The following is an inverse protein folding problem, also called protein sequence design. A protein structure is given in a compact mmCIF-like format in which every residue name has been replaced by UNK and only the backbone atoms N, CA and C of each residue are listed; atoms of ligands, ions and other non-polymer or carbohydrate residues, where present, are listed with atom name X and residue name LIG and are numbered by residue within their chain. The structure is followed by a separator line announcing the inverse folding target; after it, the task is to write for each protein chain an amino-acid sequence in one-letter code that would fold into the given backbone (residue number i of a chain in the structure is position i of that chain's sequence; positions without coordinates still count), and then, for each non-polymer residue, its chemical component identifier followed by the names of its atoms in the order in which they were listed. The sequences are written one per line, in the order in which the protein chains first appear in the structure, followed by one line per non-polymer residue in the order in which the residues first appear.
data_IF_155290716287
#
_entry.id   IF_155290716287
#
_cell.length_a   1.000
_cell.length_b   1.000
_cell.length_c   1.000
_cell.angle_alpha   90.00
_cell.angle_beta   90.00
_cell.angle_gamma   90.00
#
_symmetry.space_group_name_H-M   'P 1'
#
loop_
_entity.id
_entity.type
_entity.pdbx_description
1 polymer ?
#
# COMPACT_ATOMS: atom_id res chain seq x y z
N UNK A 1 32.84 -22.89 -0.78
CA UNK A 1 32.28 -22.29 0.14
C UNK A 1 30.42 -21.70 -0.43
N UNK A 2 29.37 -22.42 0.22
CA UNK A 2 28.21 -22.25 -0.51
C UNK A 2 27.83 -20.82 0.15
N UNK A 3 27.86 -19.88 -0.46
CA UNK A 3 27.52 -18.90 0.26
C UNK A 3 25.78 -18.64 0.27
N UNK A 4 25.40 -18.91 1.30
CA UNK A 4 24.19 -18.90 1.80
C UNK A 4 23.29 -17.92 1.63
N UNK A 5 22.26 -18.01 0.32
CA UNK A 5 21.53 -17.34 0.11
C UNK A 5 20.67 -16.46 0.88
N UNK A 6 20.90 -15.52 1.34
CA UNK A 6 19.71 -15.13 3.08
C UNK A 6 18.91 -15.15 1.72
N UNK A 7 17.63 -15.84 2.16
CA UNK A 7 16.78 -15.65 1.12
C UNK A 7 16.09 -13.75 2.06
N UNK A 8 15.69 -13.18 1.00
CA UNK A 8 15.60 -12.00 1.76
C UNK A 8 14.02 -11.97 1.23
N UNK A 9 13.35 -11.08 2.72
CA UNK A 9 11.94 -11.61 2.44
C UNK A 9 11.65 -10.05 2.18
N UNK A 10 10.36 -9.62 1.51
CA UNK A 10 10.26 -8.57 1.10
C UNK A 10 8.44 -8.44 1.96
N UNK A 11 8.79 -7.40 3.33
CA UNK A 11 7.65 -7.49 3.40
C UNK A 11 6.42 -6.14 2.57
N UNK A 12 5.49 -6.93 2.14
CA UNK A 12 4.59 -5.43 1.28
C UNK A 12 3.40 -5.56 2.02
N UNK A 13 2.86 -5.97 3.06
CA UNK A 13 1.47 -5.50 4.08
C UNK A 13 2.14 -4.71 5.08
N UNK A 14 2.42 -3.47 5.60
CA UNK A 14 2.74 -3.35 6.52
C UNK A 14 1.81 -1.89 6.77
N UNK A 15 1.17 -1.46 8.28
CA UNK A 15 0.77 -0.98 8.21
C UNK A 15 1.12 0.50 9.37
N UNK A 16 1.51 1.76 8.86
CA UNK A 16 2.38 2.30 10.28
C UNK A 16 0.99 3.05 11.49
N UNK A 17 1.69 3.60 11.87
CA UNK A 17 1.18 4.72 13.06
C UNK A 17 -0.55 4.72 12.11
N UNK A 18 -0.25 5.41 10.95
CA UNK A 18 -1.67 5.65 10.49
C UNK A 18 -2.56 4.79 10.32
N UNK A 19 -2.80 3.56 10.26
CA UNK A 19 -3.78 2.91 10.07
C UNK A 19 -4.01 2.62 11.32
N UNK A 20 -5.17 4.19 11.95
CA UNK A 20 -5.81 4.22 13.22
C UNK A 20 -6.23 2.43 13.52
N UNK A 21 -5.98 1.74 14.98
CA UNK A 21 -6.58 0.82 15.40
C UNK A 21 -5.65 -0.48 15.06
N UNK A 22 -4.53 -0.45 14.06
CA UNK A 22 -4.57 -1.44 12.96
C UNK A 22 -2.87 -1.66 13.20
N UNK A 23 -2.21 -0.23 12.96
CA UNK A 23 -1.11 -0.25 13.12
C UNK A 23 -0.31 0.66 14.35
N UNK A 24 0.64 0.32 14.77
CA UNK A 24 1.79 1.29 16.01
C UNK A 24 2.88 1.70 15.49
N UNK A 25 3.37 0.96 14.76
CA UNK A 25 4.84 1.19 13.87
C UNK A 25 5.11 2.07 13.48
N UNK A 26 6.14 3.18 14.00
CA UNK A 26 6.50 4.38 13.36
C UNK A 26 7.46 4.36 12.11
N UNK A 27 6.89 5.28 11.26
CA UNK A 27 7.96 5.37 9.92
C UNK A 27 9.69 5.35 10.64
N UNK A 28 9.85 6.23 11.45
CA UNK A 28 11.31 6.54 12.17
C UNK A 28 11.86 5.06 12.26
N UNK A 29 11.11 3.74 13.04
CA UNK A 29 11.31 3.01 13.05
C UNK A 29 11.91 1.65 11.87
N UNK A 30 10.70 1.81 11.04
CA UNK A 30 10.47 0.90 9.91
C UNK A 30 11.78 1.61 9.32
N UNK A 31 12.08 2.76 9.05
CA UNK A 31 13.96 3.06 8.46
C UNK A 31 14.75 2.21 9.12
N UNK A 32 14.69 2.50 10.47
CA UNK A 32 15.91 1.87 11.67
C UNK A 32 15.79 0.32 10.89
N UNK A 33 14.83 -0.44 11.31
CA UNK A 33 14.78 -2.02 10.68
C UNK A 33 15.08 -2.30 9.24
N UNK A 34 14.67 -1.45 8.31
CA UNK A 34 15.36 -1.83 6.97
C UNK A 34 16.64 -1.65 6.66
N UNK A 35 17.05 -0.49 7.64
CA UNK A 35 18.68 -0.23 7.28
C UNK A 35 18.97 -1.07 8.01
N UNK A 36 19.25 -2.08 9.27
CA UNK A 36 19.45 -2.52 10.35
C UNK A 36 19.38 -3.66 9.27
N UNK A 37 18.85 -5.00 8.67
CA UNK A 37 18.13 -5.81 8.04
C UNK A 37 18.64 -5.77 6.34
N UNK A 38 19.31 -4.61 6.20
CA UNK A 38 19.63 -4.38 4.82
C UNK A 38 18.51 -5.00 3.54
N UNK A 39 17.25 -4.41 4.15
CA UNK A 39 16.29 -5.02 3.05
C UNK A 39 16.42 -4.15 1.61
N UNK A 40 16.06 -4.95 0.53
CA UNK A 40 15.88 -5.02 -0.41
C UNK A 40 14.56 -3.77 -0.81
N UNK A 41 13.74 -4.16 -0.74
CA UNK A 41 12.11 -3.13 -0.82
C UNK A 41 11.52 -3.75 0.69
N UNK A 42 10.43 -2.46 0.95
CA UNK A 42 9.48 -2.53 2.43
C UNK A 42 7.86 -1.93 1.36
N UNK A 43 7.17 -2.55 1.67
CA UNK A 43 5.73 -2.17 1.53
C UNK A 43 5.22 -1.37 2.29
N UNK A 44 4.46 0.00 2.14
CA UNK A 44 3.86 0.11 3.29
C UNK A 44 1.64 0.11 2.55
N UNK A 45 1.43 -0.18 3.61
CA UNK A 45 0.04 -0.89 3.17
C UNK A 45 -1.51 -0.09 4.16
N UNK A 46 -1.27 1.13 4.01
CA UNK A 46 -2.25 1.26 5.03
C UNK A 46 -3.63 1.61 5.32
N UNK A 47 -4.68 1.04 6.01
CA UNK A 47 -5.57 1.20 5.65
C UNK A 47 -6.59 2.10 5.52
N UNK A 48 -6.95 2.17 4.09
CA UNK A 48 -8.14 3.45 3.64
C UNK A 48 -7.25 4.90 3.51
N UNK A 49 -6.02 5.17 3.88
CA UNK A 49 -5.17 6.11 3.50
C UNK A 49 -4.11 6.05 3.14
N UNK A 50 -3.37 7.54 2.21
CA UNK A 50 -1.79 7.26 2.14
C UNK A 50 -1.39 8.45 3.26
N UNK A 51 -1.68 8.51 4.17
CA UNK A 51 -1.13 9.75 5.11
C UNK A 51 0.16 9.60 5.20
N UNK A 52 0.57 8.33 5.35
CA UNK A 52 2.57 7.90 5.61
C UNK A 52 3.24 7.76 4.27
N UNK A 53 2.19 8.16 3.01
CA UNK A 53 2.93 7.50 1.78
C UNK A 53 4.43 8.27 1.53
N UNK A 54 4.27 9.56 2.03
CA UNK A 54 5.63 10.47 1.47
C UNK A 54 6.70 10.13 2.18
N UNK A 55 6.48 10.48 3.66
CA UNK A 55 7.18 10.77 4.53
C UNK A 55 7.72 8.77 4.88
N UNK A 56 7.13 7.66 4.56
CA UNK A 56 7.85 6.65 3.94
C UNK A 56 8.74 6.60 2.61
N UNK A 57 8.13 7.32 2.21
CA UNK A 57 8.96 6.98 0.39
C UNK A 57 10.34 7.92 1.05
N UNK A 58 10.90 8.77 1.38
CA UNK A 58 11.60 9.73 1.99
C UNK A 58 12.71 8.95 2.76
N UNK A 59 12.13 8.44 3.66
CA UNK A 59 12.83 8.07 5.03
C UNK A 59 13.46 6.50 4.55
N UNK A 60 12.76 5.89 4.19
CA UNK A 60 12.80 4.60 3.57
C UNK A 60 13.94 4.30 2.45
N UNK A 61 13.79 5.22 1.16
CA UNK A 61 14.89 5.91 0.20
C UNK A 61 16.39 6.00 0.63
N UNK A 62 15.99 7.01 1.56
CA UNK A 62 17.51 7.32 2.40
C UNK A 62 17.92 6.14 2.91
N UNK A 63 17.26 4.93 3.47
CA UNK A 63 17.82 3.73 3.98
C UNK A 63 18.53 2.95 3.60
N UNK A 64 18.21 3.22 1.86
CA UNK A 64 18.69 1.94 0.92
C UNK A 64 17.89 1.48 0.24
N UNK A 65 16.64 0.99 0.67
CA UNK A 65 15.58 0.39 0.52
C UNK A 65 14.50 0.78 -0.39
N UNK A 66 13.74 0.17 -1.70
CA UNK A 66 13.13 0.49 -2.16
C UNK A 66 11.84 0.61 -1.08
N UNK A 67 11.03 1.71 -1.48
CA UNK A 67 9.86 2.04 -1.02
C UNK A 67 9.00 1.41 -1.96
N UNK A 68 7.58 0.51 -1.59
CA UNK A 68 6.70 0.23 -2.24
C UNK A 68 5.63 0.76 -1.65
N UNK A 69 4.78 1.91 -2.27
CA UNK A 69 3.36 2.64 -1.93
C UNK A 69 2.20 1.79 -2.01
N UNK A 70 1.44 1.19 -0.90
CA UNK A 70 -0.09 0.88 -1.54
C UNK A 70 -0.80 1.14 -0.35
N UNK A 71 -2.02 0.86 -0.70
CA UNK A 71 -2.82 1.12 0.28
C UNK A 71 -4.45 0.20 0.35
N UNK A 72 -4.74 -0.05 1.31
CA UNK A 72 -5.93 -1.98 1.57
C UNK A 72 -7.14 -0.59 1.47
N UNK A 73 -8.26 -1.17 0.59
CA UNK A 73 -9.11 -0.35 0.29
C UNK A 73 -10.49 -1.73 1.11
N UNK A 74 -11.42 -1.24 1.09
CA UNK A 74 -12.70 -1.84 0.98
C UNK A 74 -13.41 -2.11 -0.42
N UNK A 75 -13.50 -3.17 -0.59
CA UNK A 75 -14.61 -3.85 -2.01
C UNK A 75 -15.51 -4.25 -1.70
N UNK A 76 -16.95 -3.33 -2.17
CA UNK A 76 -17.83 -4.33 -2.12
C UNK A 76 -17.96 -5.14 -3.29
N UNK A 77 -18.58 -6.03 -3.96
CA UNK A 77 -19.06 -7.44 -4.94
C UNK A 77 -20.43 -8.06 -4.37
N UNK A 78 -21.49 -7.30 -4.71
CA UNK A 78 -22.83 -7.76 -4.38
C UNK A 78 -23.03 -7.41 -3.13
N UNK A 79 -23.43 -8.79 -2.35
CA UNK A 79 -23.59 -8.35 -0.94
C UNK A 79 -22.43 -9.01 0.15
N UNK A 80 -20.89 -9.31 -0.68
CA UNK A 80 -20.13 -9.35 0.07
C UNK A 80 -18.81 -8.08 -0.07
N UNK A 81 -18.21 -8.13 1.05
CA UNK A 81 -16.98 -7.31 1.95
C UNK A 81 -15.76 -7.68 1.80
N UNK A 82 -14.81 -7.10 1.14
CA UNK A 82 -13.59 -7.83 1.71
C UNK A 82 -12.43 -6.42 1.15
N UNK A 83 -11.04 -6.41 1.98
CA UNK A 83 -10.19 -5.72 2.00
C UNK A 83 -9.32 -5.85 0.74
N UNK A 84 -8.58 -5.24 -0.19
CA UNK A 84 -7.98 -5.94 -0.91
C UNK A 84 -6.84 -4.18 -0.77
N UNK A 85 -5.55 -4.76 -1.10
CA UNK A 85 -4.63 -4.51 -1.38
C UNK A 85 -4.07 -3.86 -2.38
N UNK A 86 -3.78 -2.73 -2.83
CA UNK A 86 -3.59 -1.98 -4.44
C UNK A 86 -2.06 -1.50 -4.09
N UNK A 87 -1.28 -1.66 -4.52
CA UNK A 87 0.25 -0.89 -4.85
C UNK A 87 0.36 -0.60 -6.08
N UNK A 88 1.20 0.49 -6.05
CA UNK A 88 1.55 1.29 -7.17
C UNK A 88 2.84 0.71 -8.20
N UNK A 89 2.74 0.27 -8.83
CA UNK A 89 4.14 -0.14 -10.09
C UNK A 89 4.44 1.47 -10.25
N UNK A 90 4.46 1.96 -10.60
CA UNK A 90 4.58 3.11 -11.23
C UNK A 90 4.15 5.06 -10.93
N UNK A 91 4.10 5.78 -11.43
CA UNK A 91 3.70 7.29 -11.70
C UNK A 91 1.93 7.58 -11.42
N UNK A 92 1.93 6.60 -12.40
CA UNK A 92 0.32 6.69 -13.07
C UNK A 92 -0.45 5.82 -12.24
N UNK A 93 0.24 4.72 -11.67
CA UNK A 93 -0.30 3.38 -10.59
C UNK A 93 -0.75 4.21 -9.57
N UNK A 94 0.58 5.06 -9.04
CA UNK A 94 0.20 6.02 -8.07
C UNK A 94 -1.12 7.07 -7.70
N UNK A 95 -1.17 7.76 -8.80
CA UNK A 95 -2.16 8.98 -8.87
C UNK A 95 -3.16 7.89 -8.89
N UNK A 96 -3.78 6.50 -9.65
CA UNK A 96 -4.77 6.46 -9.60
C UNK A 96 -5.51 5.61 -8.07
N UNK A 97 -4.10 5.05 -7.34
CA UNK A 97 -4.54 4.70 -6.36
C UNK A 97 -4.80 6.00 -5.41
N UNK A 98 -4.70 7.15 -5.57
CA UNK A 98 -5.26 8.70 -5.16
C UNK A 98 -6.25 8.62 -5.11
N UNK A 99 -6.75 8.27 -6.68
CA UNK A 99 -7.90 8.64 -7.13
C UNK A 99 -9.09 7.51 -6.18
N UNK A 100 -8.82 6.68 -6.56
CA UNK A 100 -9.58 5.72 -5.89
C UNK A 100 -9.82 5.35 -4.42
N UNK A 101 -8.46 6.20 -3.66
CA UNK A 101 -8.81 6.51 -2.37
C UNK A 101 -9.59 7.71 -1.79
N UNK A 102 -9.66 8.64 -2.84
CA UNK A 102 -10.68 9.69 -2.88
C UNK A 102 -12.53 9.17 -3.36
N UNK A 103 -12.59 8.36 -4.21
CA UNK A 103 -13.80 7.95 -4.43
C UNK A 103 -14.24 6.63 -3.17
N UNK A 104 -13.33 6.78 -2.69
CA UNK A 104 -13.90 5.31 -1.33
C UNK A 104 -14.80 6.44 -0.05
N UNK A 105 -14.05 7.43 -0.28
CA UNK A 105 -15.18 8.90 0.48
C UNK A 105 -15.78 9.09 -0.23
N UNK A 106 -15.55 9.28 -1.14
CA UNK A 106 -16.62 10.38 -1.40
C UNK A 106 -18.22 9.72 -2.14
N UNK A 107 -17.75 9.02 -2.80
CA UNK A 107 -19.59 8.35 -3.21
C UNK A 107 -19.85 7.69 -2.26
N UNK A 108 -19.46 7.13 -0.91
CA UNK A 108 -20.80 6.70 0.11
C UNK A 108 -21.04 7.74 0.62
N UNK A 109 -22.32 7.24 1.41
CA UNK A 109 -23.13 7.32 2.57
C UNK A 109 -21.99 7.96 3.59
N UNK A 110 -22.49 9.15 4.59
CA UNK A 110 -21.41 9.63 5.95
C UNK A 110 -21.34 8.23 6.73
N UNK A 111 -22.51 7.29 6.60
CA UNK A 111 -23.03 6.53 7.76
C UNK A 111 -21.97 5.01 7.64
N UNK A 112 -21.79 5.12 6.37
CA UNK A 112 -21.04 3.96 5.71
C UNK A 112 -19.51 4.00 5.59
N UNK A 113 -19.10 2.90 6.18
CA UNK A 113 -17.67 2.98 5.83
C UNK A 113 -17.34 3.03 4.51
N UNK A 114 -15.77 3.83 4.80
CA UNK A 114 -15.17 4.04 3.01
C UNK A 114 -15.12 2.69 2.09
N UNK A 115 -15.91 2.67 0.83
CA UNK A 115 -15.39 1.30 0.30
C UNK A 115 -15.89 1.46 -0.90
N UNK A 116 -15.22 1.00 -2.06
CA UNK A 116 -15.60 1.25 -3.53
C UNK A 116 -16.61 -0.34 -3.98
N UNK A 117 -16.79 -0.52 -5.18
CA UNK A 117 -17.05 -1.24 -5.79
C UNK A 117 -16.33 -1.84 -6.62
N UNK A 118 -16.00 -2.56 -6.61
CA UNK A 118 -14.89 -3.92 -7.55
C UNK A 118 -15.08 -3.75 -8.80
N UNK A 119 -16.74 -3.06 -9.59
CA UNK A 119 -16.24 -3.27 -11.24
C UNK A 119 -15.54 -1.81 -11.13
N UNK A 120 -15.31 -1.18 -10.11
CA UNK A 120 -14.29 0.32 -10.42
C UNK A 120 -12.76 -0.17 -10.95
N UNK A 121 -11.99 -1.57 -10.64
CA UNK A 121 -11.04 -1.64 -10.53
C UNK A 121 -10.75 -2.40 -12.17
N UNK A 122 -11.65 -2.69 -12.55
CA UNK A 122 -11.21 -2.81 -14.06
C UNK A 122 -10.88 -1.27 -14.72
N UNK A 123 -11.42 -0.61 -14.49
CA UNK A 123 -11.33 1.33 -15.35
C UNK A 123 -9.80 1.17 -15.23
N UNK A 124 -9.45 0.90 -13.40
CA UNK A 124 -7.99 1.73 -13.36
C UNK A 124 -6.90 0.41 -13.55
N UNK A 125 -7.27 -0.70 -14.05
CA UNK A 125 -6.25 -1.62 -14.56
C UNK A 125 -5.75 -1.04 -15.84
N UNK A 126 -4.38 -1.15 -16.53
CA UNK A 126 -3.60 -1.03 -17.41
C UNK A 126 -4.15 -2.30 -18.57
N UNK A 127 -4.61 -2.07 -19.30
CA UNK A 127 -5.11 -2.67 -20.68
C UNK A 127 -4.00 -3.65 -20.87
N UNK A 128 -3.61 -5.07 -20.34
CA UNK A 128 -2.65 -5.75 -21.18
C UNK A 128 -3.02 -5.85 -22.23
N UNK A 129 -1.97 -6.39 -23.11
CA UNK A 129 -2.64 -6.02 -24.62
C UNK A 129 -2.20 -7.57 -24.60
N UNK A 130 -3.79 -7.99 -25.03
CA UNK A 130 -3.94 -9.33 -25.42
C UNK A 130 -2.97 -10.35 -25.99
N UNK A 131 -2.38 -10.90 -25.67
CA UNK A 131 -1.10 -11.59 -26.24
C UNK A 131 -2.30 -12.35 -27.53
#
# INVERSE_FOLDING_TARGET
MAESQVQIFNHLKIHSQYSICEGAIKIDDLKEFSKENKLRALGLCDTSNLCGALEFAEKISKSGTQPIIGTQINFKYGDTTGLLPLYALDEEGYKKIIELSSLSFLKNDELSDPHLDLSLIHISEPTRPSV
#
